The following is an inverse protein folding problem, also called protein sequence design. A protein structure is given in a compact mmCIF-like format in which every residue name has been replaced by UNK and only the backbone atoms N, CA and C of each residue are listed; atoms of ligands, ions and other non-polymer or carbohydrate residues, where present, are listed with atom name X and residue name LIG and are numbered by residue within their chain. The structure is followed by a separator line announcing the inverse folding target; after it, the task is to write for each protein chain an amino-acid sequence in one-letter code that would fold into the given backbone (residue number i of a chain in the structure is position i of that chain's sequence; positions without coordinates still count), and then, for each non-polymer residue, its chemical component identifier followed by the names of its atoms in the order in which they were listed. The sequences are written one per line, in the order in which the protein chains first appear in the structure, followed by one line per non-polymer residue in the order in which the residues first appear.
data_IF_289272559472
#
_entry.id   IF_289272559472
#
_cell.length_a   1.000
_cell.length_b   1.000
_cell.length_c   1.000
_cell.angle_alpha   90.00
_cell.angle_beta   90.00
_cell.angle_gamma   90.00
#
_symmetry.space_group_name_H-M   'P 1'
#
loop_
_entity.id
_entity.type
_entity.pdbx_description
1 polymer ?
#
# COMPACT_ATOMS: atom_id res chain seq x y z
N UNK A 1 26.17 17.47 20.64
CA UNK A 1 24.49 17.22 20.09
C UNK A 1 24.39 17.42 18.71
N UNK A 2 24.11 16.32 18.35
CA UNK A 2 24.41 16.34 16.74
C UNK A 2 22.93 15.93 16.41
N UNK A 3 22.46 17.39 15.54
CA UNK A 3 20.91 17.16 14.98
C UNK A 3 21.06 16.03 14.23
N UNK A 4 20.27 15.05 14.30
CA UNK A 4 19.67 14.24 12.94
C UNK A 4 19.27 15.17 11.86
N UNK A 5 19.69 14.91 10.86
CA UNK A 5 18.87 15.67 9.31
C UNK A 5 17.90 14.28 9.30
N UNK A 6 16.46 15.23 9.52
CA UNK A 6 15.23 15.02 8.97
C UNK A 6 15.01 14.79 7.96
N UNK A 7 15.05 14.05 6.97
CA UNK A 7 14.98 13.25 5.98
C UNK A 7 13.30 14.02 5.01
N UNK A 8 12.75 15.02 5.31
CA UNK A 8 11.55 15.46 4.88
C UNK A 8 11.59 14.46 3.68
N UNK A 9 10.35 13.85 3.38
CA UNK A 9 9.74 13.16 2.31
C UNK A 9 9.35 14.31 1.18
N UNK A 10 9.16 14.55 0.19
CA UNK A 10 9.06 15.56 -1.14
C UNK A 10 7.26 15.75 0.00
N UNK A 11 6.92 16.84 0.31
CA UNK A 11 5.36 16.94 1.11
C UNK A 11 4.78 17.81 -0.40
N UNK A 12 5.31 17.31 -1.52
CA UNK A 12 4.43 17.75 -2.82
C UNK A 12 3.68 16.86 -3.65
N UNK A 13 4.28 15.55 -3.65
CA UNK A 13 3.13 14.16 -3.91
C UNK A 13 1.52 14.45 -3.50
N UNK A 14 0.78 14.93 -4.67
CA UNK A 14 -0.89 14.95 -4.76
C UNK A 14 -1.41 14.40 -4.17
N UNK A 15 -1.99 13.54 -2.99
CA UNK A 15 -2.73 12.99 -2.56
C UNK A 15 -4.00 12.14 -3.59
N UNK A 16 -4.09 10.95 -3.60
CA UNK A 16 -5.02 10.53 -4.66
C UNK A 16 -5.64 9.44 -4.26
N UNK A 17 -6.79 9.47 -4.78
CA UNK A 17 -8.03 8.51 -4.29
C UNK A 17 -8.93 8.63 -4.80
N UNK A 18 -9.74 7.60 -5.24
CA UNK A 18 -11.20 7.48 -5.96
C UNK A 18 -12.16 6.32 -4.71
N UNK A 19 -13.29 6.94 -5.33
CA UNK A 19 -14.58 6.13 -4.41
C UNK A 19 -15.12 4.78 -5.09
N UNK A 20 -14.75 3.32 -5.39
CA UNK A 20 -15.35 3.11 -5.95
C UNK A 20 -17.10 2.77 -5.67
N UNK A 21 -17.44 2.96 -4.90
CA UNK A 21 -18.87 2.76 -4.93
C UNK A 21 -19.12 2.30 -3.40
N UNK A 22 -20.83 1.95 -3.25
CA UNK A 22 -21.44 1.66 -1.73
C UNK A 22 -20.99 0.19 -2.31
N UNK A 23 -21.28 -0.66 -1.04
CA UNK A 23 -21.22 -2.13 -0.38
C UNK A 23 -22.21 -2.25 0.00
N UNK A 24 -22.70 -3.39 0.07
CA UNK A 24 -23.75 -4.08 1.40
C UNK A 24 -23.17 -3.67 2.79
N UNK A 25 -24.46 -3.70 3.65
CA UNK A 25 -24.45 -3.49 5.17
C UNK A 25 -23.98 -1.80 5.23
N UNK A 26 -24.65 -1.17 4.25
CA UNK A 26 -23.82 0.47 4.45
C UNK A 26 -22.22 0.89 4.76
N UNK A 27 -21.17 -0.32 4.01
CA UNK A 27 -20.30 0.15 3.60
C UNK A 27 -20.13 1.27 2.11
N UNK A 28 -18.79 2.12 2.35
CA UNK A 28 -18.42 2.83 1.21
C UNK A 28 -16.87 1.93 0.92
N UNK A 29 -16.44 1.59 -0.69
CA UNK A 29 -14.90 1.17 -0.92
C UNK A 29 -14.46 2.12 -1.26
N UNK A 30 -13.26 2.58 -1.29
CA UNK A 30 -12.25 3.24 -2.30
C UNK A 30 -10.88 2.62 -1.63
N UNK A 31 -10.25 3.77 -2.47
CA UNK A 31 -8.63 3.59 -2.10
C UNK A 31 -8.35 4.81 -2.01
N UNK A 32 -6.90 5.61 -0.68
CA UNK A 32 -6.32 6.70 -1.04
C UNK A 32 -4.73 6.60 -0.65
N UNK A 33 -3.97 7.52 -1.33
CA UNK A 33 -2.39 7.21 -0.67
C UNK A 33 -1.58 8.48 -1.23
N UNK A 34 -0.79 8.66 -0.98
CA UNK A 34 0.02 9.61 -1.55
C UNK A 34 1.66 9.00 -2.43
N UNK A 35 1.46 8.73 -3.45
CA UNK A 35 2.30 8.14 -4.40
C UNK A 35 3.79 7.96 -4.09
N UNK A 36 4.64 7.57 -4.02
CA UNK A 36 5.91 7.52 -3.49
C UNK A 36 6.52 7.55 -2.28
N UNK A 37 5.02 7.38 -1.40
CA UNK A 37 4.85 7.51 0.14
C UNK A 37 4.66 6.20 0.88
N UNK A 38 4.90 5.25 1.64
CA UNK A 38 4.72 4.41 2.31
C UNK A 38 3.79 4.40 3.49
N UNK A 39 2.16 5.16 3.86
CA UNK A 39 1.81 5.70 4.84
C UNK A 39 0.42 5.29 4.68
N UNK A 40 0.03 5.08 5.71
CA UNK A 40 -1.84 4.95 6.13
C UNK A 40 -2.25 6.13 6.08
N UNK A 41 -2.91 6.10 5.40
CA UNK A 41 -3.85 7.50 4.77
C UNK A 41 -5.40 7.47 5.25
N UNK A 42 -5.53 8.52 6.11
CA UNK A 42 -6.87 8.62 6.58
C UNK A 42 -7.80 9.47 6.36
N UNK A 43 -9.13 8.73 5.96
CA UNK A 43 -9.92 9.60 4.91
C UNK A 43 -11.65 9.14 5.04
N UNK A 44 -12.36 10.52 4.84
CA UNK A 44 -13.60 11.01 5.13
C UNK A 44 -14.56 11.05 3.86
N UNK A 45 -15.46 10.35 3.72
CA UNK A 45 -16.55 10.75 2.73
C UNK A 45 -17.37 11.70 2.78
N UNK A 46 -17.59 12.82 2.13
CA UNK A 46 -18.34 13.80 2.05
C UNK A 46 -19.63 13.49 1.29
N UNK A 47 -20.70 14.22 1.78
CA UNK A 47 -21.75 14.40 1.12
C UNK A 47 -21.97 15.78 1.16
N UNK A 48 -22.22 16.83 0.37
CA UNK A 48 -22.23 18.28 0.42
C UNK A 48 -20.83 18.14 1.81
N UNK A 49 -21.28 19.01 3.20
CA UNK A 49 -20.45 19.40 4.10
C UNK A 49 -20.48 18.42 5.26
N UNK A 50 -21.76 17.47 4.95
CA UNK A 50 -22.09 15.99 5.97
C UNK A 50 -20.84 15.18 6.05
N UNK A 51 -19.83 14.49 6.84
CA UNK A 51 -19.27 13.85 6.92
C UNK A 51 -20.05 12.56 7.33
N UNK A 52 -20.08 11.09 6.20
CA UNK A 52 -21.09 10.41 6.39
C UNK A 52 -20.05 9.17 6.45
N UNK A 53 -18.75 9.08 6.63
CA UNK A 53 -17.77 7.86 6.33
C UNK A 53 -16.83 8.25 7.00
N UNK A 54 -15.73 7.87 7.41
CA UNK A 54 -14.63 7.89 8.19
C UNK A 54 -13.84 6.24 7.77
N UNK A 55 -12.82 6.19 7.53
CA UNK A 55 -11.96 5.05 7.26
C UNK A 55 -10.28 5.01 7.17
N UNK A 56 -9.79 4.44 7.66
CA UNK A 56 -8.01 3.66 7.43
C UNK A 56 -7.90 3.36 5.79
N UNK A 57 -7.36 3.97 5.30
CA UNK A 57 -6.84 3.37 4.13
C UNK A 57 -5.61 2.39 4.37
N UNK A 58 -5.83 0.76 4.57
CA UNK A 58 -4.59 0.15 4.59
C UNK A 58 -5.18 -0.99 4.17
N UNK A 59 -6.15 -1.41 3.82
CA UNK A 59 -6.27 -2.77 3.27
C UNK A 59 -5.74 -2.96 1.57
N UNK A 60 -5.18 -4.08 1.67
CA UNK A 60 -4.32 -4.47 0.35
C UNK A 60 -5.54 -5.23 -0.68
N UNK A 61 -4.91 -4.27 -1.96
CA UNK A 61 -5.71 -4.51 -3.02
C UNK A 61 -4.40 -4.68 -4.15
N UNK A 62 -4.80 -5.82 -5.05
CA UNK A 62 -3.39 -6.21 -5.83
C UNK A 62 -4.26 -5.64 -7.60
N UNK A 63 -4.70 -4.77 -7.39
CA UNK A 63 -4.97 -4.06 -8.75
C UNK A 63 -4.38 -2.67 -8.53
N UNK A 64 -4.63 -1.83 -6.90
CA UNK A 64 -3.26 -0.89 -6.66
C UNK A 64 -1.78 -1.29 -6.62
N UNK A 65 -1.40 -2.69 -6.13
CA UNK A 65 -0.35 -2.77 -6.62
C UNK A 65 0.07 -3.28 -7.90
N UNK A 66 -0.42 -3.19 -8.83
CA UNK A 66 -0.13 -3.06 -10.42
C UNK A 66 -0.48 -1.57 -10.80
N UNK A 67 -1.20 -1.01 -10.26
CA UNK A 67 -1.34 0.44 -10.57
C UNK A 67 0.44 1.21 -10.02
N UNK A 68 1.13 0.54 -8.89
CA UNK A 68 2.15 1.14 -8.32
C UNK A 68 1.83 2.25 -7.29
N UNK A 69 0.53 2.09 -6.95
CA UNK A 69 0.16 2.95 -5.33
C UNK A 69 -0.17 1.95 -4.32
N UNK A 70 0.30 2.38 -3.42
CA UNK A 70 1.03 2.36 -1.76
C UNK A 70 1.54 1.07 -1.65
N UNK A 71 2.22 0.59 -2.59
CA UNK A 71 2.27 -1.06 -2.77
C UNK A 71 0.95 -2.11 -2.59
N UNK A 72 0.01 -1.41 -2.97
CA UNK A 72 -1.36 -2.01 -2.64
C UNK A 72 -1.89 -1.97 -1.73
N UNK A 73 -1.59 -1.34 -0.58
CA UNK A 73 -2.12 -0.95 0.67
C UNK A 73 -3.19 0.62 1.56
N UNK A 74 -3.66 0.44 0.03
CA UNK A 74 -4.53 1.92 0.37
C UNK A 74 -5.70 1.78 -0.24
N UNK A 75 -6.58 0.50 -0.25
CA UNK A 75 -7.76 0.45 -0.20
C UNK A 75 -8.66 0.20 1.22
N UNK A 76 -9.49 1.13 1.29
CA UNK A 76 -10.38 1.46 2.10
C UNK A 76 -11.95 0.77 2.21
N UNK A 77 -12.61 0.99 3.56
CA UNK A 77 -13.56 0.06 3.52
C UNK A 77 -14.44 1.24 4.66
N UNK A 78 -15.71 2.41 4.46
CA UNK A 78 -15.90 2.97 5.44
C UNK A 78 -17.35 2.62 6.09
N UNK A 79 -17.84 2.30 7.01
CA UNK A 79 -18.92 2.50 7.36
C UNK A 79 -19.47 3.17 7.40
N UNK A 80 -20.63 3.68 7.17
CA UNK A 80 -22.09 5.05 6.82
C UNK A 80 -22.25 4.89 8.59
N UNK A 81 -21.54 6.15 9.12
CA UNK A 81 -22.53 6.91 9.94
C UNK A 81 -23.80 7.30 10.01
N UNK A 82 -24.74 7.26 9.45
CA UNK A 82 -26.15 7.53 8.85
C UNK A 82 -26.94 6.94 8.26
N UNK A 83 -27.36 6.25 8.32
CA UNK A 83 -28.13 5.17 7.09
C UNK A 83 -28.53 6.37 5.89
N UNK A 84 -28.43 6.56 4.86
CA UNK A 84 -28.29 7.25 3.56
C UNK A 84 -29.70 6.68 2.86
N UNK A 85 -30.56 7.53 2.61
CA UNK A 85 -31.78 6.96 1.35
C UNK A 85 -31.04 6.86 0.53
N UNK A 86 -32.44 5.85 -0.15
CA UNK A 86 -31.77 5.82 -1.82
C UNK A 86 -32.24 6.61 -2.70
N UNK A 87 -30.75 6.08 -3.85
CA UNK A 87 -30.78 7.18 -4.70
C UNK A 87 -29.51 7.94 -5.24
N UNK A 88 -29.28 8.97 -5.80
CA UNK A 88 -28.10 9.83 -5.98
C UNK A 88 -27.19 10.46 -5.16
N UNK A 89 -26.10 10.32 -4.71
CA UNK A 89 -25.40 11.24 -4.05
C UNK A 89 -24.25 11.56 -4.47
N UNK A 90 -24.07 12.40 -4.53
CA UNK A 90 -22.89 13.41 -4.86
C UNK A 90 -21.96 12.81 -3.39
N UNK A 91 -20.54 12.44 -3.57
CA UNK A 91 -19.55 12.08 -2.77
C UNK A 91 -18.26 12.79 -3.04
N UNK A 92 -17.95 13.24 -2.09
CA UNK A 92 -16.14 14.30 -1.79
C UNK A 92 -15.44 13.18 -1.20
N UNK A 93 -14.07 12.74 -1.27
CA UNK A 93 -13.08 12.33 -0.32
C UNK A 93 -11.97 13.30 -0.17
N UNK A 94 -11.88 13.01 1.06
CA UNK A 94 -10.82 14.02 1.79
C UNK A 94 -9.91 13.33 2.75
N UNK A 95 -8.60 13.44 2.29
CA UNK A 95 -7.20 12.80 3.58
C UNK A 95 -7.36 14.09 4.12
N UNK A 96 -6.61 12.92 5.55
CA UNK A 96 -6.70 13.84 6.69
C UNK A 96 -4.95 13.98 6.88
N UNK A 97 -4.46 14.65 7.58
CA UNK A 97 -5.06 15.53 8.19
C UNK A 97 -5.19 16.98 7.75
N UNK A 98 -4.87 17.17 6.45
CA UNK A 98 -4.88 18.42 6.00
C UNK A 98 -6.21 18.64 5.81
N UNK A 99 -6.87 17.74 5.42
CA UNK A 99 -7.90 17.84 5.31
C UNK A 99 -8.12 18.20 3.29
N UNK A 100 -7.39 17.32 2.21
CA UNK A 100 -7.19 18.08 1.29
C UNK A 100 -8.44 16.99 0.38
N UNK A 101 -8.78 17.34 -0.15
CA UNK A 101 -9.67 16.83 -1.80
C UNK A 101 -8.74 15.88 -2.62
N UNK A 102 -8.72 14.47 -2.31
CA UNK A 102 -7.73 13.82 -2.87
C UNK A 102 -8.32 12.86 -4.81
N UNK A 103 -9.96 13.49 -4.88
CA UNK A 103 -10.63 13.39 -5.87
C UNK A 103 -11.82 13.78 -6.13
N UNK A 104 -11.98 14.34 -7.28
CA UNK A 104 -13.16 15.14 -7.87
C UNK A 104 -14.72 14.64 -7.46
N UNK A 105 -15.34 15.17 -6.99
CA UNK A 105 -16.77 14.33 -6.36
C UNK A 105 -17.49 13.93 -7.66
N UNK A 106 -18.21 12.98 -6.77
CA UNK A 106 -18.86 12.06 -8.31
C UNK A 106 -20.45 11.44 -7.66
N UNK A 107 -20.91 11.35 -8.14
CA UNK A 107 -22.21 10.59 -8.34
C UNK A 107 -21.99 9.46 -7.69
N UNK A 108 -23.07 8.69 -6.98
CA UNK A 108 -23.00 7.30 -6.36
C UNK A 108 -24.59 6.90 -6.53
N UNK A 109 -25.21 6.06 -6.96
CA UNK A 109 -26.13 5.50 -7.69
C UNK A 109 -26.36 4.28 -5.68
N UNK A 110 -27.29 4.55 -4.83
CA UNK A 110 -27.76 3.77 -3.70
C UNK A 110 -29.02 2.99 -4.12
N UNK A 111 -29.32 2.19 -4.59
CA UNK A 111 -30.56 1.51 -5.00
C UNK A 111 -31.63 1.09 -4.17
N UNK A 112 -32.37 1.89 -4.55
CA UNK A 112 -33.83 1.36 -4.24
C UNK A 112 -34.55 0.43 -5.26
N UNK A 113 -34.64 -1.10 -5.08
CA UNK A 113 -34.77 -1.30 -3.85
C UNK A 113 -33.98 -2.12 -2.71
N UNK A 114 -34.61 -2.63 -1.48
CA UNK A 114 -33.91 -3.48 -0.55
C UNK A 114 -33.41 -4.41 -0.90
N UNK A 115 -33.62 -5.31 -1.93
CA UNK A 115 -33.10 -6.61 -2.55
C UNK A 115 -32.26 -5.91 -3.51
N UNK A 116 -32.03 -4.82 -4.22
CA UNK A 116 -30.63 -4.44 -5.29
C UNK A 116 -30.07 -3.76 -4.48
N UNK A 117 -29.68 -3.20 -3.00
CA UNK A 117 -29.01 -3.14 -2.32
C UNK A 117 -28.18 -4.33 -1.44
N UNK A 118 -29.20 -5.93 -1.11
CA UNK A 118 -28.45 -6.87 -1.02
C UNK A 118 -27.17 -7.69 -2.12
N UNK A 119 -28.01 -7.15 -3.29
CA UNK A 119 -27.13 -7.69 -4.42
C UNK A 119 -25.83 -6.32 -4.61
N UNK A 120 -25.57 -5.38 -3.86
CA UNK A 120 -23.98 -4.88 -3.76
C UNK A 120 -23.39 -5.87 -3.47
N UNK A 121 -22.41 -5.68 -3.74
CA UNK A 121 -20.85 -6.03 -3.43
C UNK A 121 -20.86 -6.32 -2.20
N UNK A 122 -20.77 -7.24 -1.28
CA UNK A 122 -20.17 -7.14 0.22
C UNK A 122 -18.95 -7.06 0.43
N UNK A 123 -18.40 -6.47 1.65
CA UNK A 123 -17.25 -5.93 2.08
C UNK A 123 -16.65 -7.61 2.44
N UNK A 124 -15.34 -7.49 1.72
CA UNK A 124 -14.74 -8.53 2.33
C UNK A 124 -14.23 -8.99 3.87
N UNK A 125 -14.56 -10.72 4.23
CA UNK A 125 -14.57 -11.07 5.29
C UNK A 125 -13.18 -10.92 5.70
N UNK A 126 -12.44 -11.74 4.39
CA UNK A 126 -11.06 -11.94 4.55
C UNK A 126 -9.77 -10.82 4.65
N UNK A 127 -9.22 -10.35 5.11
CA UNK A 127 -8.11 -9.51 4.15
C UNK A 127 -7.45 -10.05 3.48
N UNK A 128 -7.24 -9.74 2.35
CA UNK A 128 -6.71 -9.97 1.00
C UNK A 128 -4.88 -9.83 1.85
N UNK A 129 -4.14 -10.95 1.61
CA UNK A 129 -2.37 -10.58 1.50
C UNK A 129 -1.94 -10.34 0.46
N UNK A 130 -0.18 -10.27 0.65
CA UNK A 130 0.60 -10.04 -0.44
C UNK A 130 0.61 -11.21 -0.58
N UNK A 131 0.75 -12.12 -1.64
CA UNK A 131 1.48 -13.60 -2.39
C UNK A 131 2.75 -13.36 -2.79
N UNK A 132 3.45 -13.97 -2.80
CA UNK A 132 5.20 -13.60 -2.93
C UNK A 132 5.38 -13.57 -4.47
N UNK A 133 4.52 -13.94 -5.01
CA UNK A 133 4.38 -13.90 -6.28
C UNK A 133 3.94 -12.50 -7.16
N UNK A 134 3.26 -11.72 -6.08
CA UNK A 134 2.75 -10.43 -6.16
C UNK A 134 3.50 -9.32 -6.38
N UNK A 135 4.79 -10.00 -4.85
CA UNK A 135 5.80 -9.13 -4.33
C UNK A 135 6.99 -8.87 -5.42
N UNK A 136 7.23 -10.04 -6.01
CA UNK A 136 8.20 -10.75 -6.95
C UNK A 136 8.01 -9.71 -8.22
N UNK A 137 6.79 -9.63 -8.66
CA UNK A 137 6.37 -9.20 -9.75
C UNK A 137 6.71 -7.25 -9.63
N UNK A 138 6.31 -7.20 -8.59
CA UNK A 138 6.32 -5.38 -8.56
C UNK A 138 8.11 -4.96 -7.42
N UNK A 139 8.37 -5.61 -7.13
CA UNK A 139 9.63 -5.32 -6.62
C UNK A 139 10.40 -4.10 -6.63
N UNK A 140 9.91 -3.61 -8.23
CA UNK A 140 10.83 -2.28 -8.33
C UNK A 140 10.01 -1.27 -7.33
N UNK A 141 8.86 -1.71 -7.22
CA UNK A 141 8.63 -0.23 -6.16
C UNK A 141 8.97 -0.02 -4.53
N UNK A 142 9.54 -1.09 -4.45
CA UNK A 142 10.18 -1.30 -3.08
C UNK A 142 11.45 -0.28 -2.41
N UNK A 143 12.17 -0.01 -4.07
CA UNK A 143 13.44 0.68 -4.16
C UNK A 143 14.57 0.22 -2.99
N UNK A 144 14.45 -1.41 -3.43
CA UNK A 144 15.73 -1.76 -3.08
C UNK A 144 17.09 -1.20 -2.58
N UNK A 145 17.61 -1.17 -3.65
CA UNK A 145 19.14 -0.62 -3.63
C UNK A 145 19.08 0.99 -2.58
N UNK A 146 18.45 1.70 -2.72
CA UNK A 146 18.20 3.08 -1.97
C UNK A 146 18.06 2.29 -0.37
N UNK A 147 17.07 1.32 -0.17
CA UNK A 147 17.43 0.87 1.18
C UNK A 147 18.61 0.26 1.71
N UNK A 148 18.68 -0.31 0.89
CA UNK A 148 20.52 -1.28 0.95
C UNK A 148 21.43 -0.40 1.38
N UNK A 149 21.45 1.17 0.39
CA UNK A 149 22.30 1.54 0.73
C UNK A 149 22.19 3.16 1.84
N UNK A 150 20.72 3.25 2.48
CA UNK A 150 20.58 3.97 3.50
C UNK A 150 20.53 3.22 4.77
N UNK A 151 20.43 1.79 4.89
CA UNK A 151 20.32 1.00 5.95
C UNK A 151 21.95 0.50 6.57
N UNK A 152 22.64 0.57 5.28
CA UNK A 152 23.83 -0.18 5.35
C UNK A 152 23.43 -1.74 5.12
N UNK A 153 24.75 -2.51 4.23
CA UNK A 153 24.61 -4.10 3.69
C UNK A 153 23.97 -5.02 4.73
N UNK A 154 24.61 -5.30 5.82
CA UNK A 154 24.33 -6.24 6.98
C UNK A 154 23.08 -6.24 7.47
N UNK A 155 22.90 -4.54 7.78
CA UNK A 155 21.28 -4.49 8.35
C UNK A 155 20.19 -4.64 7.47
N UNK A 156 20.78 -4.59 5.76
CA UNK A 156 19.54 -4.44 5.07
C UNK A 156 19.17 -6.48 4.95
N UNK A 157 20.51 -7.01 5.26
CA UNK A 157 20.09 -8.48 4.58
C UNK A 157 19.41 -9.11 5.82
N UNK A 158 20.32 -8.52 7.26
CA UNK A 158 19.01 -8.88 8.23
C UNK A 158 18.07 -8.68 8.52
N UNK A 159 17.24 -7.48 7.94
CA UNK A 159 15.99 -6.70 7.77
C UNK A 159 15.09 -7.67 6.63
N UNK A 160 15.90 -8.22 5.60
CA UNK A 160 15.24 -8.71 4.40
C UNK A 160 15.21 -9.87 4.87
N UNK A 161 15.68 -10.74 5.71
CA UNK A 161 15.75 -11.90 6.40
C UNK A 161 14.65 -11.98 7.54
N UNK A 162 14.48 -10.93 8.34
CA UNK A 162 13.70 -11.23 9.10
C UNK A 162 11.91 -10.67 8.73
N UNK A 163 11.70 -10.29 7.43
CA UNK A 163 10.49 -10.08 6.29
C UNK A 163 9.95 -10.98 5.84
N UNK A 164 11.25 -11.47 5.23
CA UNK A 164 10.89 -12.91 4.47
C UNK A 164 10.69 -13.81 5.17
N UNK A 165 11.50 -14.39 5.54
CA UNK A 165 11.67 -15.77 6.71
C UNK A 165 11.39 -15.89 7.74
N UNK A 166 11.26 -14.40 8.72
CA UNK A 166 10.72 -14.66 10.04
C UNK A 166 11.40 -14.64 10.91
N UNK A 167 12.89 -14.50 10.68
CA UNK A 167 14.01 -15.17 11.18
C UNK A 167 15.27 -13.79 11.37
N UNK A 168 16.48 -14.05 12.23
CA UNK A 168 17.61 -13.30 11.65
C UNK A 168 18.03 -14.40 10.29
N UNK A 169 19.19 -13.07 10.19
CA UNK A 169 20.59 -13.84 9.14
C UNK A 169 21.27 -14.90 9.86
N UNK A 170 21.53 -16.12 9.67
CA UNK A 170 22.53 -16.87 10.25
C UNK A 170 23.85 -16.60 10.03
N UNK A 171 24.87 -17.59 10.44
CA UNK A 171 26.46 -17.11 10.27
C UNK A 171 26.61 -17.14 8.80
N UNK A 172 26.33 -18.20 7.95
CA UNK A 172 26.27 -18.63 6.51
C UNK A 172 26.10 -17.40 5.42
N UNK A 173 25.08 -16.74 6.03
CA UNK A 173 24.22 -15.76 5.15
C UNK A 173 25.14 -14.16 5.35
N UNK A 174 24.95 -14.34 6.77
CA UNK A 174 26.52 -13.19 7.16
C UNK A 174 27.76 -13.19 6.84
N UNK A 175 28.33 -14.51 6.23
CA UNK A 175 29.66 -14.80 5.85
C UNK A 175 29.73 -14.06 4.53
N UNK A 176 28.51 -14.75 3.58
CA UNK A 176 28.07 -15.08 2.10
C UNK A 176 27.81 -13.20 1.32
N UNK A 177 26.55 -13.14 1.49
CA UNK A 177 26.18 -11.94 1.31
C UNK A 177 26.20 -10.36 1.07
N UNK A 178 27.12 -10.16 2.30
CA UNK A 178 27.77 -8.77 2.52
C UNK A 178 28.52 -8.75 1.53
N UNK A 179 29.93 -9.59 1.40
CA UNK A 179 30.79 -9.31 -0.08
C UNK A 179 30.62 -9.21 -0.88
N UNK A 180 29.00 -10.12 -1.42
CA UNK A 180 28.91 -10.01 -2.85
C UNK A 180 27.76 -8.85 -3.14
N UNK A 181 26.87 -8.33 -2.09
CA UNK A 181 26.19 -6.94 -2.20
C UNK A 181 27.34 -5.85 -2.43
N UNK A 182 28.44 -5.75 -1.32
CA UNK A 182 29.23 -4.57 -1.46
C UNK A 182 29.68 -4.75 -3.12
N UNK A 183 30.42 -5.60 -3.35
CA UNK A 183 31.18 -5.83 -4.67
C UNK A 183 30.57 -5.68 -5.96
N UNK A 184 29.29 -5.63 -5.80
CA UNK A 184 27.91 -5.28 -6.77
C UNK A 184 27.72 -6.86 -7.18
N UNK A 185 28.54 -8.06 -6.93
CA UNK A 185 28.53 -9.40 -7.71
C UNK A 185 27.05 -9.90 -7.50
N UNK A 186 26.04 -9.35 -6.49
CA UNK A 186 24.96 -9.15 -6.19
C UNK A 186 23.54 -8.15 -5.78
N UNK A 187 22.98 -8.18 -6.66
CA UNK A 187 22.31 -6.65 -6.40
C UNK A 187 21.09 -7.30 -5.32
N UNK A 188 20.69 -5.76 -4.53
CA UNK A 188 19.28 -5.81 -3.38
C UNK A 188 18.23 -6.47 -4.04
N UNK A 189 17.96 -6.69 -5.40
CA UNK A 189 16.58 -7.00 -5.94
C UNK A 189 16.78 -8.25 -6.40
N UNK A 190 18.20 -8.65 -6.74
CA UNK A 190 18.82 -9.94 -6.81
C UNK A 190 18.86 -11.08 -5.64
N UNK A 191 19.21 -10.13 -4.40
CA UNK A 191 19.37 -10.90 -3.18
C UNK A 191 17.95 -11.47 -2.65
N UNK A 192 16.79 -10.39 -2.61
CA UNK A 192 15.46 -10.46 -1.95
C UNK A 192 14.82 -11.20 -3.03
N UNK A 193 14.90 -11.36 -4.72
CA UNK A 193 14.27 -12.50 -5.47
C UNK A 193 14.75 -13.76 -4.47
N UNK A 194 16.05 -14.21 -4.76
CA UNK A 194 16.67 -15.41 -3.99
C UNK A 194 15.89 -15.59 -2.77
N UNK A 195 15.99 -14.82 -1.64
CA UNK A 195 15.65 -15.45 -0.44
C UNK A 195 14.04 -15.60 -0.53
N UNK A 196 13.27 -14.57 -1.47
CA UNK A 196 11.75 -14.78 -1.55
C UNK A 196 11.42 -15.73 -2.24
N UNK A 197 12.18 -16.93 -2.98
CA UNK A 197 12.27 -17.99 -3.94
C UNK A 197 12.79 -19.50 -3.05
N UNK A 198 13.42 -19.36 -2.47
CA UNK A 198 14.53 -20.07 -1.43
C UNK A 198 13.06 -21.02 -0.81
N UNK A 199 13.83 -22.47 -1.26
CA UNK A 199 12.96 -23.39 -0.42
C UNK A 199 12.32 -23.29 1.12
N UNK A 200 13.59 -22.64 1.74
CA UNK A 200 12.70 -22.27 3.29
C UNK A 200 11.39 -21.67 3.41
N UNK A 201 11.62 -20.60 2.80
CA UNK A 201 9.86 -19.86 2.08
C UNK A 201 9.04 -20.02 1.47
N UNK A 202 9.23 -21.09 0.78
CA UNK A 202 8.20 -22.29 -0.13
C UNK A 202 7.55 -23.13 1.01
N UNK A 203 8.78 -23.32 2.16
CA UNK A 203 7.94 -24.02 3.32
C UNK A 203 6.69 -23.49 4.41
N UNK A 204 6.97 -22.01 4.33
CA UNK A 204 6.13 -21.32 5.42
C UNK A 204 4.54 -20.86 4.75
N UNK A 205 3.65 -20.68 5.62
CA UNK A 205 2.39 -20.64 5.44
C UNK A 205 2.04 -19.36 5.89
N UNK A 206 2.82 -18.53 6.44
CA UNK A 206 2.85 -17.49 7.36
C UNK A 206 2.79 -16.42 5.54
N UNK A 207 2.10 -15.46 5.53
CA UNK A 207 2.09 -14.55 4.10
C UNK A 207 2.82 -13.64 4.65
N UNK A 208 3.40 -12.84 4.05
CA UNK A 208 4.41 -11.26 4.31
C UNK A 208 3.74 -10.21 4.80
N UNK A 209 4.63 -9.62 5.72
CA UNK A 209 4.35 -8.37 6.87
C UNK A 209 3.67 -7.57 5.64
N UNK A 210 2.64 -6.75 5.98
CA UNK A 210 2.04 -5.56 5.25
C UNK A 210 3.05 -4.36 5.63
N UNK A 211 3.01 -3.36 4.86
CA UNK A 211 4.11 -2.36 5.43
C UNK A 211 3.92 -1.78 5.85
N UNK A 212 2.40 -1.28 7.09
CA UNK A 212 2.58 -1.18 7.98
C UNK A 212 2.67 -1.96 9.25
N UNK A 213 2.86 -3.25 9.09
CA UNK A 213 3.40 -3.93 9.98
C UNK A 213 4.90 -4.10 10.60
N UNK A 214 4.99 -3.78 12.02
CA UNK A 214 6.78 -3.45 12.49
C UNK A 214 7.23 -4.34 11.89
N UNK A 215 6.98 -5.54 11.28
CA UNK A 215 8.72 -6.43 10.56
C UNK A 215 8.49 -5.96 9.25
N UNK A 216 7.69 -4.59 8.92
CA UNK A 216 8.27 -4.21 7.06
C UNK A 216 9.80 -3.34 7.79
N UNK A 217 10.67 -3.45 7.00
CA UNK A 217 12.07 -3.15 7.04
C UNK A 217 12.14 -1.82 6.39
N UNK A 218 11.65 -1.64 5.56
CA UNK A 218 11.70 -0.73 4.66
C UNK A 218 11.14 0.73 5.04
N UNK A 219 12.04 1.65 4.48
CA UNK A 219 11.36 2.99 5.10
C UNK A 219 10.59 3.44 4.22
N UNK A 220 9.20 4.85 5.07
CA UNK A 220 8.25 4.94 4.08
C UNK A 220 8.30 5.49 2.93
N UNK A 221 9.10 4.79 1.78
CA UNK A 221 8.91 5.42 0.33
C UNK A 221 9.08 4.73 -0.22
N UNK A 222 8.08 4.82 -1.30
CA UNK A 222 8.20 3.78 -2.42
C UNK A 222 9.19 4.39 -3.58
N UNK A 223 9.08 3.94 -4.51
CA UNK A 223 9.36 4.08 -5.87
C UNK A 223 8.40 4.96 -6.50
N UNK A 224 8.61 6.19 -7.05
CA UNK A 224 7.65 7.11 -7.74
C UNK A 224 6.82 6.24 -8.63
N UNK A 225 6.00 6.65 -8.88
CA UNK A 225 4.75 5.77 -9.69
C UNK A 225 5.72 6.07 -11.47
N UNK A 226 6.03 5.63 -12.25
CA UNK A 226 5.65 5.27 -13.38
C UNK A 226 4.74 5.84 -14.34
N UNK A 227 5.24 7.54 -14.57
CA UNK A 227 4.25 8.03 -15.42
C UNK A 227 4.56 7.59 -17.06
N UNK A 228 3.37 7.05 -17.25
CA UNK A 228 3.16 6.36 -19.03
C UNK A 228 3.37 7.94 -19.28
N UNK A 229 4.64 7.40 -20.98
CA UNK A 229 4.69 8.34 -21.78
C UNK A 229 3.69 8.91 -22.58
N UNK A 230 3.15 10.18 -22.29
CA UNK A 230 2.28 11.10 -22.82
C UNK A 230 1.96 10.80 -24.38
N UNK A 231 3.36 10.26 -25.09
CA UNK A 231 3.00 10.15 -26.58
C UNK A 231 2.29 9.18 -27.15
N UNK A 232 1.54 8.82 -26.77
CA UNK A 232 0.23 7.50 -27.71
C UNK A 232 -0.89 8.20 -27.48
N UNK A 233 -1.35 9.63 -26.66
CA UNK A 233 -3.11 9.72 -26.85
C UNK A 233 -2.75 11.24 -28.41
N UNK A 234 -2.32 10.85 -29.26
CA UNK A 234 -2.83 11.79 -30.43
C UNK A 234 -3.79 10.86 -31.43
#
# INVERSE_FOLDING_TARGET
MTRTPSITAPRGALARGAIDGFLRDGFIAGWACRPGVIERCHVRVLRGDDIIAEAMADFFRLDLLRAGMGLGHCGFFARLRTALPAGTHNLRLLMLPEAVEIAPPRAFVLPEPAAARAALPPVPRARPTWRDADVLAHLAQFDLARHCQELGVTRFIDRAFRFILNRWADDDARAVYPAALEKGALTAENFFTVTLNSEERRAMTTPLPAPFDYRFPFTTYAAAPHEPDGSQLR
#
